data_IF_896920426518
#
_entry.id   IF_896920426518
#
_cell.length_a   1.000
_cell.length_b   1.000
_cell.length_c   1.000
_cell.angle_alpha   90.00
_cell.angle_beta   90.00
_cell.angle_gamma   90.00
#
_symmetry.space_group_name_H-M   'P 1'
#
loop_
_entity.id
_entity.type
_entity.pdbx_description
1 polymer ?
#
# COMPACT_ATOMS: atom_id res chain seq x y z
N UNK A 1 -13.76 21.92 -22.16
CA UNK A 1 -13.76 20.92 -21.22
C UNK A 1 -12.51 20.53 -20.79
N UNK A 2 -12.52 20.60 -19.23
CA UNK A 2 -11.27 20.95 -17.74
C UNK A 2 -10.67 19.81 -17.98
N UNK A 3 -9.26 19.68 -18.04
CA UNK A 3 -8.09 19.47 -17.66
C UNK A 3 -8.13 18.56 -16.01
N UNK A 4 -9.00 17.75 -16.34
CA UNK A 4 -9.56 16.89 -15.07
C UNK A 4 -8.58 15.00 -14.87
N UNK A 5 -7.74 15.08 -15.82
CA UNK A 5 -7.38 13.69 -16.18
C UNK A 5 -5.94 13.04 -15.63
N UNK A 6 -5.08 14.26 -15.33
CA UNK A 6 -3.49 13.66 -15.71
C UNK A 6 -3.00 13.49 -13.93
N UNK A 7 -3.64 13.60 -12.56
CA UNK A 7 -3.58 13.65 -11.38
C UNK A 7 -4.31 12.23 -11.22
N UNK A 8 -5.34 11.68 -11.16
CA UNK A 8 -6.29 10.78 -11.02
C UNK A 8 -5.11 9.61 -11.40
N UNK A 9 -4.60 9.45 -13.00
CA UNK A 9 -4.22 8.42 -13.14
C UNK A 9 -2.66 8.19 -12.44
N UNK A 10 -1.91 8.87 -11.49
CA UNK A 10 -0.81 8.48 -10.92
C UNK A 10 -0.71 7.27 -9.46
N UNK A 11 -2.41 7.62 -8.84
CA UNK A 11 -2.30 6.85 -7.53
C UNK A 11 -3.24 5.64 -8.05
N UNK A 12 -3.15 5.56 -9.19
CA UNK A 12 -4.06 3.80 -9.64
C UNK A 12 -2.69 2.60 -9.46
N UNK A 13 -3.08 1.72 -9.17
CA UNK A 13 -2.39 0.19 -9.02
C UNK A 13 -1.76 -0.47 -10.25
N UNK A 14 -1.71 0.05 -11.55
CA UNK A 14 -1.71 -0.31 -12.56
C UNK A 14 -0.65 0.72 -12.83
N UNK A 15 -0.70 2.53 -12.64
CA UNK A 15 0.34 3.23 -12.77
C UNK A 15 1.83 2.85 -11.76
N UNK A 16 1.45 2.58 -10.60
CA UNK A 16 2.47 2.70 -9.58
C UNK A 16 3.33 1.38 -9.45
N UNK A 17 2.83 0.46 -9.88
CA UNK A 17 3.46 -0.71 -10.61
C UNK A 17 4.13 -0.69 -11.91
N UNK A 18 3.47 0.42 -12.77
CA UNK A 18 4.18 0.64 -13.82
C UNK A 18 5.48 1.57 -13.91
N UNK A 19 5.26 2.72 -12.87
CA UNK A 19 6.87 3.35 -12.53
C UNK A 19 7.64 2.60 -11.47
N UNK A 20 7.87 1.66 -10.78
CA UNK A 20 8.48 0.62 -9.86
C UNK A 20 9.28 -0.08 -11.36
N UNK A 21 8.40 -1.05 -12.46
CA UNK A 21 9.06 -1.55 -13.32
C UNK A 21 9.95 -0.76 -14.36
N UNK A 22 9.46 0.56 -14.55
CA UNK A 22 10.27 1.32 -15.33
C UNK A 22 11.49 1.65 -15.20
N UNK A 23 11.33 2.14 -13.20
CA UNK A 23 12.49 2.35 -12.78
C UNK A 23 13.79 1.23 -12.57
N UNK A 24 13.50 0.15 -12.19
CA UNK A 24 14.08 -1.34 -12.20
C UNK A 24 14.84 -1.49 -13.62
N UNK A 25 14.09 -1.12 -14.81
CA UNK A 25 14.31 -1.42 -15.97
C UNK A 25 15.18 -0.09 -17.01
N UNK A 26 15.56 0.66 -16.04
CA UNK A 26 15.96 2.11 -17.09
C UNK A 26 17.35 2.61 -15.70
N UNK A 27 18.16 1.77 -14.92
CA UNK A 27 18.71 1.93 -13.91
C UNK A 27 18.54 3.29 -13.47
N UNK A 28 17.10 3.23 -12.81
CA UNK A 28 16.52 3.89 -11.54
C UNK A 28 17.35 3.87 -10.01
N UNK A 29 18.35 3.32 -9.85
CA UNK A 29 18.42 2.64 -8.88
C UNK A 29 18.72 3.88 -7.70
N UNK A 30 19.29 5.00 -7.62
CA UNK A 30 18.77 5.99 -7.09
C UNK A 30 17.56 6.60 -6.44
N UNK A 31 16.61 6.43 -7.51
CA UNK A 31 15.25 6.71 -7.15
C UNK A 31 14.89 5.43 -6.09
N UNK A 32 15.23 4.26 -6.38
CA UNK A 32 14.98 3.44 -5.51
C UNK A 32 15.28 3.64 -4.68
N UNK A 33 16.75 3.46 -4.75
CA UNK A 33 17.22 3.85 -2.77
C UNK A 33 16.39 5.04 -2.11
N UNK A 34 16.38 6.09 -2.81
CA UNK A 34 15.26 7.03 -2.25
C UNK A 34 14.24 6.85 -1.87
N UNK A 35 13.64 5.97 -2.49
CA UNK A 35 11.93 5.48 -2.12
C UNK A 35 11.84 4.43 -1.02
N UNK A 36 12.88 3.46 -0.91
CA UNK A 36 13.49 2.86 0.07
C UNK A 36 13.45 3.66 1.46
N UNK A 37 14.25 4.44 1.30
CA UNK A 37 14.92 5.80 2.67
C UNK A 37 13.57 6.23 3.52
N UNK A 38 12.47 6.67 2.71
CA UNK A 38 11.11 7.31 2.80
C UNK A 38 10.58 6.68 3.47
N UNK A 39 10.77 4.63 3.31
CA UNK A 39 9.41 3.28 4.04
C UNK A 39 8.62 3.25 2.90
N UNK A 40 8.84 3.59 1.88
CA UNK A 40 7.78 3.39 0.67
C UNK A 40 8.23 2.27 -0.29
N UNK A 41 9.14 1.39 0.30
CA UNK A 41 9.69 0.02 -0.68
C UNK A 41 8.60 -0.88 -0.98
N UNK A 42 7.72 -0.70 0.30
CA UNK A 42 6.25 -1.79 -0.18
C UNK A 42 5.68 -1.54 -1.28
N UNK A 43 5.31 -0.54 -1.68
CA UNK A 43 4.38 -0.08 -3.33
C UNK A 43 5.06 -0.94 -4.85
N UNK A 44 6.43 -1.24 -4.37
CA UNK A 44 7.00 -2.97 -5.41
C UNK A 44 6.23 -3.73 -5.61
N UNK A 45 5.18 -3.98 -4.29
CA UNK A 45 4.50 -5.01 -4.12
C UNK A 45 3.39 -4.60 -4.94
N UNK A 46 3.02 -4.04 -5.04
CA UNK A 46 1.59 -3.24 -5.33
C UNK A 46 1.38 -3.70 -6.72
N UNK A 47 0.73 -5.04 -7.66
CA UNK A 47 -0.04 -5.78 -8.37
C UNK A 47 -0.61 -4.99 -9.25
N UNK A 48 -0.39 -5.70 -10.55
CA UNK A 48 -1.14 -4.75 -11.67
C UNK A 48 -2.24 -4.87 -11.76
N UNK A 49 -2.95 -4.31 -10.80
CA UNK A 49 -4.45 -4.27 -10.99
C UNK A 49 -4.98 -3.10 -11.85
N UNK A 50 -6.01 -3.87 -12.84
CA UNK A 50 -6.76 -2.86 -13.79
C UNK A 50 -8.12 -2.59 -12.91
N UNK A 51 -7.82 -1.76 -12.07
CA UNK A 51 -8.72 -0.95 -11.13
C UNK A 51 -8.96 0.39 -11.08
N UNK A 52 -9.76 0.97 -11.68
CA UNK A 52 -10.11 2.34 -12.20
C UNK A 52 -9.91 2.91 -10.63
N UNK A 53 -8.79 4.04 -10.46
CA UNK A 53 -8.44 5.00 -9.03
C UNK A 53 -9.93 5.38 -8.03
N UNK A 54 -10.68 5.57 -9.01
CA UNK A 54 -12.03 6.33 -8.03
C UNK A 54 -12.32 5.16 -7.23
N UNK A 55 -12.10 4.25 -7.62
CA UNK A 55 -12.70 2.80 -6.45
C UNK A 55 -11.66 2.44 -5.53
N UNK A 56 -10.46 2.74 -5.71
CA UNK A 56 -9.24 2.94 -4.38
C UNK A 56 -9.42 4.04 -3.62
N UNK A 57 -9.93 5.31 -4.46
CA UNK A 57 -10.00 6.26 -3.44
C UNK A 57 -11.61 6.20 -2.53
N UNK A 58 -12.16 5.81 -2.75
CA UNK A 58 -13.65 5.15 -2.03
C UNK A 58 -13.59 4.21 -1.46
N UNK A 59 -12.36 2.98 -1.58
CA UNK A 59 -12.37 1.87 -0.51
C UNK A 59 -11.21 2.78 0.71
N UNK A 60 -10.06 3.43 -0.02
CA UNK A 60 -9.50 4.47 1.10
C UNK A 60 -10.13 5.67 1.88
N UNK A 61 -11.25 6.00 1.91
CA UNK A 61 -12.09 6.75 2.12
C UNK A 61 -12.84 6.02 3.14
N UNK A 62 -13.33 5.19 2.70
CA UNK A 62 -14.36 3.77 3.97
C UNK A 62 -13.88 3.20 4.55
N UNK A 63 -12.37 3.14 4.76
CA UNK A 63 -11.78 2.29 5.13
C UNK A 63 -11.27 3.19 6.56
N UNK A 64 -11.57 2.89 8.04
CA UNK A 64 -11.38 3.08 9.14
C UNK A 64 -10.22 2.16 9.73
N UNK A 65 -8.80 2.95 10.07
CA UNK A 65 -7.50 2.44 10.23
C UNK A 65 -7.85 1.83 11.88
N UNK A 66 -7.92 2.33 12.56
CA UNK A 66 -8.16 2.00 13.96
C UNK A 66 -9.34 0.96 14.22
N UNK A 67 -9.71 0.87 13.53
CA UNK A 67 -11.14 -0.53 14.04
C UNK A 67 -10.95 -1.85 12.56
N UNK A 68 -9.73 -1.39 11.75
CA UNK A 68 -10.02 -2.23 10.62
C UNK A 68 -10.55 -2.46 9.92
N UNK A 69 -11.66 -1.69 9.89
CA UNK A 69 -13.19 -1.91 9.19
C UNK A 69 -13.35 -0.73 7.71
N UNK A 70 -14.45 -1.53 6.92
CA UNK A 70 -14.56 -0.74 5.99
C UNK A 70 -16.20 -0.60 5.77
N UNK A 71 -16.26 0.95 5.98
CA UNK A 71 -17.81 1.60 6.04
C UNK A 71 -18.51 1.52 4.77
N UNK A 72 -19.78 0.80 4.56
CA UNK A 72 -20.42 0.95 3.27
C UNK A 72 -21.89 0.64 3.89
N UNK A 73 -22.49 1.17 3.07
CA UNK A 73 -23.96 1.53 2.90
C UNK A 73 -24.65 0.13 3.38
N UNK A 74 -24.65 -0.70 3.38
CA UNK A 74 -25.11 -2.09 3.85
C UNK A 74 -24.45 -2.54 4.97
N UNK A 75 -23.93 -2.01 5.90
CA UNK A 75 -23.20 -2.20 7.08
C UNK A 75 -21.73 -2.28 7.13
N UNK A 76 -20.80 -2.47 8.05
CA UNK A 76 -19.42 -2.16 8.53
C UNK A 76 -18.78 -3.63 8.31
N UNK A 77 -18.23 -3.63 7.09
CA UNK A 77 -16.83 -5.13 7.29
C UNK A 77 -15.58 -5.02 7.83
N UNK A 78 -15.23 -5.40 8.53
CA UNK A 78 -14.32 -5.89 9.50
C UNK A 78 -13.55 -6.12 8.59
N UNK A 79 -11.74 -6.23 8.45
CA UNK A 79 -11.17 -6.42 7.70
C UNK A 79 -10.29 -7.43 8.46
N UNK A 80 -10.13 -8.36 8.53
CA UNK A 80 -9.39 -9.58 9.63
C UNK A 80 -8.32 -10.00 8.43
N UNK A 81 -7.09 -11.01 9.33
CA UNK A 81 -6.23 -11.36 8.26
C UNK A 81 -6.67 -12.55 7.77
N UNK A 82 -7.89 -13.08 8.69
CA UNK A 82 -8.60 -14.68 8.05
C UNK A 82 -9.30 -13.67 6.42
N UNK A 83 -10.16 -12.58 6.58
CA UNK A 83 -11.10 -12.57 5.41
C UNK A 83 -9.74 -11.98 4.16
N UNK A 84 -8.86 -11.61 4.34
CA UNK A 84 -7.54 -11.51 3.65
C UNK A 84 -7.32 -12.94 3.04
N UNK A 85 -6.79 -13.39 3.87
CA UNK A 85 -6.34 -14.96 3.64
C UNK A 85 -7.35 -16.01 2.68
N UNK A 86 -8.60 -15.83 3.18
CA UNK A 86 -9.78 -16.29 2.13
C UNK A 86 -10.04 -15.76 0.59
N UNK A 87 -10.09 -14.27 0.30
CA UNK A 87 -9.74 -14.11 -0.44
C UNK A 87 -8.96 -14.03 -1.11
N UNK A 88 -7.30 -13.67 -0.90
CA UNK A 88 -6.26 -13.87 -1.56
C UNK A 88 -5.73 -15.28 -1.98
N UNK A 89 -6.57 -16.38 -1.13
CA UNK A 89 -5.87 -18.00 -0.92
C UNK A 89 -4.47 -17.64 -0.51
N UNK A 90 -4.19 -16.83 0.73
CA UNK A 90 -2.93 -16.85 1.33
C UNK A 90 -2.99 -17.25 2.37
N UNK A 91 -1.90 -18.02 3.03
CA UNK A 91 -2.42 -18.43 4.93
C UNK A 91 -2.72 -17.08 5.46
N UNK A 92 -3.76 -17.14 6.47
CA UNK A 92 -4.19 -15.96 7.04
C UNK A 92 -3.22 -15.83 8.29
N UNK A 93 -2.04 -16.58 8.24
CA UNK A 93 -0.92 -16.57 9.28
C UNK A 93 0.24 -15.74 8.62
N UNK A 94 0.85 -14.96 9.10
CA UNK A 94 1.95 -14.30 8.79
C UNK A 94 2.99 -14.75 9.72
N UNK A 95 4.28 -14.41 9.26
CA UNK A 95 5.32 -14.23 10.31
C UNK A 95 5.02 -12.91 11.18
N UNK A 96 4.87 -13.11 12.22
CA UNK A 96 5.23 -11.88 13.50
C UNK A 96 6.31 -10.75 13.23
N UNK A 97 5.50 -9.60 12.82
CA UNK A 97 6.70 -8.78 12.57
C UNK A 97 7.34 -8.50 13.43
N UNK A 98 8.89 -8.55 13.32
CA UNK A 98 10.01 -8.43 14.81
C UNK A 98 9.43 -7.07 15.66
N UNK A 99 9.59 -6.95 16.01
CA UNK A 99 9.19 -6.42 17.78
C UNK A 99 11.12 -5.57 17.43
N UNK A 100 11.26 -4.43 16.55
CA UNK A 100 11.87 -3.12 16.53
C UNK A 100 12.54 -3.11 18.30
N UNK A 101 13.22 -4.07 18.99
CA UNK A 101 13.92 -3.59 20.35
C UNK A 101 14.44 -2.28 20.08
N UNK A 102 13.62 -1.41 20.88
CA UNK A 102 14.20 -0.05 21.49
C UNK A 102 15.63 -0.27 21.82
N UNK A 103 16.84 -0.22 21.15
CA UNK A 103 18.00 -0.30 21.45
C UNK A 103 18.40 1.45 22.33
N UNK A 104 17.80 1.11 24.06
CA UNK A 104 18.21 2.46 24.86
C UNK A 104 19.41 2.85 24.66
N UNK A 105 19.93 3.51 23.91
CA UNK A 105 21.35 3.85 24.16
C UNK A 105 21.57 5.11 25.15
N UNK A 106 21.45 4.19 26.38
CA UNK A 106 21.98 5.59 27.14
C UNK A 106 23.34 6.31 26.82
N UNK A 107 23.31 7.32 25.87
CA UNK A 107 24.56 8.17 26.35
C UNK A 107 24.04 9.35 26.22
N UNK A 108 24.30 9.27 27.68
CA UNK A 108 24.66 10.86 28.02
C UNK A 108 24.77 10.64 30.03
N UNK A 109 26.02 9.95 30.50
CA UNK A 109 27.02 10.08 31.42
C UNK A 109 28.02 10.45 31.63
#
# INVERSE_FOLDING_TARGET
>A
MGKKKLVETRCSPCYVNNLFTHLERHNGQAKLAEIEAIGFDFLRRVPQWYVKQSIMLQLARAYDVETNTLKVDAGDIRITAELIGNVFGIPSQGDPIPVLQKKMSRIWQ
#
